data_IF_507389859249
#
_entry.id   IF_507389859249
#
_cell.length_a   1.000
_cell.length_b   1.000
_cell.length_c   1.000
_cell.angle_alpha   90.00
_cell.angle_beta   90.00
_cell.angle_gamma   90.00
#
_symmetry.space_group_name_H-M   'P 1'
#
loop_
_entity.id
_entity.type
_entity.pdbx_description
1 polymer ?
#
# COMPACT_ATOMS: atom_id res chain seq x y z
N UNK A 1 -46.32 -5.97 6.38
CA UNK A 1 -45.34 -6.36 7.42
C UNK A 1 -43.68 -6.57 6.38
N UNK A 2 -42.77 -5.50 6.73
CA UNK A 2 -41.64 -5.77 6.05
C UNK A 2 -40.64 -7.18 6.02
N UNK A 3 -40.27 -7.66 5.47
CA UNK A 3 -39.42 -8.68 5.39
C UNK A 3 -38.28 -8.80 5.87
N UNK A 4 -37.57 -9.67 6.64
CA UNK A 4 -36.40 -9.84 7.05
C UNK A 4 -35.41 -9.90 6.89
N UNK A 5 -34.31 -8.88 6.77
CA UNK A 5 -33.11 -8.72 5.86
C UNK A 5 -31.92 -9.73 6.02
N UNK A 6 -32.54 -10.73 6.13
CA UNK A 6 -32.14 -11.95 6.45
C UNK A 6 -30.89 -12.63 5.14
N UNK A 7 -30.98 -12.31 4.08
CA UNK A 7 -30.32 -12.40 2.51
C UNK A 7 -29.59 -11.24 2.47
N UNK A 8 -29.16 -10.01 3.34
CA UNK A 8 -28.34 -9.19 2.85
C UNK A 8 -26.71 -10.12 2.26
N UNK A 9 -26.77 -9.84 1.44
CA UNK A 9 -25.31 -10.15 0.36
C UNK A 9 -23.77 -9.67 0.50
N UNK A 10 -24.18 -8.48 1.67
CA UNK A 10 -22.77 -7.78 2.64
C UNK A 10 -22.91 -8.30 3.77
N UNK A 11 -22.67 -8.94 4.33
CA UNK A 11 -22.43 -9.25 5.79
C UNK A 11 -20.95 -8.35 5.79
N UNK A 12 -21.36 -7.20 6.17
CA UNK A 12 -20.32 -6.61 6.40
C UNK A 12 -19.80 -6.70 8.10
N UNK A 13 -18.97 -7.23 8.19
CA UNK A 13 -18.30 -7.53 9.76
C UNK A 13 -17.51 -6.12 9.98
N UNK A 14 -18.67 -5.09 10.34
CA UNK A 14 -18.07 -3.39 10.62
C UNK A 14 -17.61 -3.77 11.99
N UNK A 15 -16.68 -4.39 12.85
CA UNK A 15 -16.84 -4.45 13.97
C UNK A 15 -15.97 -3.40 14.84
N UNK A 16 -15.89 -2.70 15.91
CA UNK A 16 -14.88 -2.32 16.89
C UNK A 16 -13.85 -3.30 16.78
N UNK A 17 -12.65 -2.40 16.76
CA UNK A 17 -11.22 -3.09 17.41
C UNK A 17 -11.18 -3.53 18.98
N UNK A 18 -11.29 -4.17 19.26
CA UNK A 18 -10.71 -4.09 21.18
C UNK A 18 -10.01 -3.61 21.56
N UNK A 19 -10.02 -2.98 22.66
CA UNK A 19 -9.32 -1.71 23.46
C UNK A 19 -7.72 -2.08 23.62
N UNK A 20 -7.30 -3.67 23.94
CA UNK A 20 -6.45 -4.16 23.87
C UNK A 20 -5.67 -3.75 22.88
N UNK A 21 -6.50 -3.40 21.77
CA UNK A 21 -5.47 -3.06 20.31
C UNK A 21 -4.94 -1.79 20.29
N UNK A 22 -5.33 -1.18 21.41
CA UNK A 22 -4.87 0.75 21.31
C UNK A 22 -3.65 0.74 22.55
N UNK A 23 -3.36 -0.27 23.28
CA UNK A 23 -2.63 -0.82 24.39
C UNK A 23 -1.18 0.68 23.71
N UNK A 24 -0.47 -0.28 22.54
CA UNK A 24 0.88 0.30 22.20
C UNK A 24 0.34 0.78 20.96
N UNK A 25 1.63 1.97 20.74
CA UNK A 25 1.14 2.51 18.86
C UNK A 25 1.17 1.81 18.61
N UNK A 26 2.21 0.83 18.15
CA UNK A 26 2.51 -0.26 17.37
C UNK A 26 0.80 -0.87 16.80
N UNK A 27 0.67 -1.63 17.52
CA UNK A 27 -0.79 -1.93 17.59
C UNK A 27 -1.56 -1.17 16.77
N UNK A 28 -1.85 -0.01 17.29
CA UNK A 28 -2.73 1.07 17.52
C UNK A 28 -2.72 1.94 15.70
N UNK A 29 -1.45 1.67 15.35
CA UNK A 29 -1.30 1.98 14.22
C UNK A 29 -1.75 0.82 12.90
N UNK A 30 -1.39 -0.41 13.07
CA UNK A 30 -1.96 -1.60 12.74
C UNK A 30 -3.51 -1.49 12.45
N UNK A 31 -4.14 -1.20 13.38
CA UNK A 31 -5.75 -0.77 13.34
C UNK A 31 -5.52 -0.05 12.10
N UNK A 32 -5.19 2.08 12.47
CA UNK A 32 -5.29 2.29 11.77
C UNK A 32 -5.43 2.57 10.55
N UNK A 33 -3.82 1.82 10.13
CA UNK A 33 -3.90 1.30 8.52
C UNK A 33 -4.72 0.82 8.07
N UNK A 34 -5.12 -0.41 9.16
CA UNK A 34 -6.27 -1.24 7.98
C UNK A 34 -7.80 -0.58 7.88
N UNK A 35 -8.06 0.25 8.81
CA UNK A 35 -9.09 1.28 8.19
C UNK A 35 -8.98 1.94 7.65
N UNK A 36 -8.06 2.33 7.12
CA UNK A 36 -7.67 3.52 6.10
C UNK A 36 -7.77 2.75 4.66
N UNK A 37 -7.17 1.51 4.27
CA UNK A 37 -7.48 0.53 3.29
C UNK A 37 -8.68 0.25 3.25
N UNK A 38 -9.26 -0.16 4.24
CA UNK A 38 -10.77 -1.03 4.01
C UNK A 38 -11.86 0.47 3.29
N UNK A 39 -11.46 1.38 3.91
CA UNK A 39 -12.34 3.04 3.24
C UNK A 39 -12.20 3.41 2.39
N UNK A 40 -11.01 3.57 2.18
CA UNK A 40 -9.83 4.35 1.16
C UNK A 40 -10.04 3.57 -0.16
N UNK A 41 -10.19 1.74 0.07
CA UNK A 41 -9.92 1.09 -1.09
C UNK A 41 -9.99 1.63 -2.69
N UNK A 42 -9.47 1.17 -3.80
CA UNK A 42 -9.87 1.82 -5.03
C UNK A 42 -9.51 3.24 -5.25
N UNK A 43 -9.71 4.02 -4.33
CA UNK A 43 -9.14 5.47 -4.39
C UNK A 43 -8.16 6.22 -4.95
N UNK A 44 -6.88 4.93 -5.01
CA UNK A 44 -5.91 5.57 -5.57
C UNK A 44 -4.61 5.92 -4.29
N UNK A 45 -5.13 5.90 -3.13
CA UNK A 45 -4.70 6.23 -1.70
C UNK A 45 -3.39 5.36 -1.52
N UNK A 46 -3.83 4.28 -1.55
CA UNK A 46 -2.93 2.75 -1.38
C UNK A 46 -1.63 2.78 -1.53
N UNK A 47 -0.88 3.42 -2.46
CA UNK A 47 0.54 3.22 -2.66
C UNK A 47 0.96 4.26 -1.93
N UNK A 48 0.45 5.30 -1.80
CA UNK A 48 1.28 6.92 -1.07
C UNK A 48 1.26 6.70 0.16
N UNK A 49 -0.16 5.94 0.68
CA UNK A 49 0.06 5.84 2.04
C UNK A 49 1.05 4.44 2.55
N UNK A 50 1.62 3.51 1.70
CA UNK A 50 3.15 2.96 2.01
C UNK A 50 3.75 3.72 1.61
N UNK A 51 4.08 4.43 0.29
CA UNK A 51 5.35 5.20 0.27
C UNK A 51 6.20 5.79 1.58
N UNK A 52 4.92 7.06 2.02
CA UNK A 52 5.20 7.80 3.27
C UNK A 52 5.09 7.41 4.51
N UNK A 53 4.74 5.62 4.68
CA UNK A 53 4.82 4.82 5.93
C UNK A 53 6.21 4.27 5.82
N UNK A 54 7.10 4.11 4.63
CA UNK A 54 8.31 3.49 4.33
C UNK A 54 8.23 2.03 4.53
N UNK A 55 6.91 1.42 3.78
CA UNK A 55 6.49 -0.02 3.82
C UNK A 55 6.50 -0.98 2.54
N UNK A 56 6.86 0.37 1.61
CA UNK A 56 6.11 -0.36 -0.12
C UNK A 56 6.74 -1.24 -0.57
N UNK A 57 7.90 -1.40 -0.13
CA UNK A 57 8.57 -2.93 -0.64
C UNK A 57 8.20 -3.99 -0.03
N UNK A 58 8.07 -4.27 1.63
CA UNK A 58 7.69 -4.79 2.35
C UNK A 58 6.20 -5.27 1.77
N UNK A 59 5.11 -4.34 1.94
CA UNK A 59 3.84 -4.67 1.19
C UNK A 59 3.71 -5.30 -0.08
N UNK A 60 4.03 -4.72 -0.84
CA UNK A 60 3.85 -5.03 -2.33
C UNK A 60 4.74 -6.41 -2.57
N UNK A 61 6.01 -6.90 -1.96
CA UNK A 61 6.60 -8.09 -2.07
C UNK A 61 5.79 -8.81 -1.73
N UNK A 62 5.36 -8.59 -0.48
CA UNK A 62 4.20 -9.96 0.19
C UNK A 62 3.05 -10.16 -0.65
N UNK A 63 2.55 -9.50 -1.42
CA UNK A 63 1.41 -9.33 -2.23
C UNK A 63 1.88 -10.20 -3.40
N UNK A 64 3.30 -9.57 -3.70
CA UNK A 64 3.62 -10.62 -5.29
C UNK A 64 3.87 -11.90 -4.67
N UNK A 65 4.63 -12.16 -3.28
CA UNK A 65 4.15 -13.25 -3.13
C UNK A 65 3.61 -14.55 -2.53
N UNK A 66 2.72 -13.92 -2.31
CA UNK A 66 1.67 -14.43 -2.12
C UNK A 66 0.49 -14.85 -3.36
N UNK A 67 0.63 -13.83 -4.45
CA UNK A 67 -0.20 -13.91 -5.72
C UNK A 67 0.63 -15.03 -6.94
N UNK A 68 1.80 -14.67 -6.87
CA UNK A 68 2.78 -15.53 -7.63
C UNK A 68 2.61 -17.05 -7.44
N UNK A 69 1.65 -17.82 -6.59
CA UNK A 69 1.19 -18.97 -6.27
C UNK A 69 0.06 -19.46 -7.19
N UNK A 70 -0.87 -18.24 -8.04
CA UNK A 70 -1.79 -18.49 -8.52
C UNK A 70 -1.87 -17.97 -9.91
N UNK A 71 -1.23 -16.94 -9.92
CA UNK A 71 -0.89 -15.71 -11.21
C UNK A 71 0.46 -16.14 -11.73
N UNK A 72 0.74 -16.73 -13.03
CA UNK A 72 2.10 -17.01 -13.46
C UNK A 72 2.41 -15.27 -13.69
N UNK A 73 1.88 -13.89 -14.25
CA UNK A 73 2.08 -12.79 -14.05
C UNK A 73 3.16 -12.34 -13.27
N UNK A 74 3.30 -12.50 -11.81
CA UNK A 74 3.79 -12.08 -10.63
C UNK A 74 5.51 -13.33 -10.49
N UNK A 75 5.41 -14.43 -11.42
CA UNK A 75 6.62 -15.46 -10.80
C UNK A 75 8.16 -15.00 -11.15
N UNK A 76 8.21 -14.07 -11.77
CA UNK A 76 9.61 -13.25 -11.36
C UNK A 76 9.39 -11.43 -11.22
N UNK A 77 8.57 -11.08 -10.45
CA UNK A 77 8.33 -9.90 -10.36
C UNK A 77 8.47 -9.83 -9.10
N UNK A 78 9.15 -8.15 -8.57
CA UNK A 78 9.23 -8.12 -7.84
C UNK A 78 9.43 -6.13 -7.59
N UNK A 79 9.50 -5.52 -6.11
CA UNK A 79 8.99 -4.40 -6.11
C UNK A 79 10.83 -4.07 -5.51
N UNK A 80 11.62 -3.00 -6.02
CA UNK A 80 12.69 -2.30 -5.50
C UNK A 80 12.13 -0.80 -4.46
N UNK A 81 13.42 -1.23 -3.31
CA UNK A 81 12.70 -0.08 -2.87
C UNK A 81 12.89 0.68 -3.34
N UNK A 82 13.81 1.78 -3.83
CA UNK A 82 13.85 2.82 -4.84
C UNK A 82 13.12 3.28 -5.72
N UNK A 83 11.96 2.71 -5.83
CA UNK A 83 11.28 2.98 -6.93
C UNK A 83 9.66 3.52 -5.84
N UNK A 84 9.99 4.10 -4.64
CA UNK A 84 9.30 4.78 -4.01
C UNK A 84 9.14 6.41 -4.28
N UNK A 85 10.22 6.15 -5.18
CA UNK A 85 10.03 7.67 -6.29
C UNK A 85 10.40 7.55 -7.13
N UNK A 86 9.80 8.11 -8.18
CA UNK A 86 9.82 8.38 -9.85
C UNK A 86 11.56 8.57 -10.08
N UNK A 87 12.34 8.15 -11.06
CA UNK A 87 13.22 8.62 -11.74
C UNK A 87 13.10 10.10 -12.29
N UNK A 88 14.02 11.41 -11.93
CA UNK A 88 13.94 11.94 -13.20
C UNK A 88 14.36 11.58 -14.08
N UNK A 89 14.06 12.75 -15.45
CA UNK A 89 14.49 12.52 -16.64
C UNK A 89 15.47 12.60 -16.78
N UNK A 90 16.44 12.13 -17.66
CA UNK A 90 17.60 11.99 -18.27
C UNK A 90 18.15 13.11 -19.35
N UNK A 91 16.71 13.62 -19.40
CA UNK A 91 17.09 14.58 -20.41
C UNK A 91 17.17 16.20 -19.36
N UNK A 92 16.49 15.87 -18.32
CA UNK A 92 16.40 17.37 -17.94
C UNK A 92 17.37 17.68 -16.74
N UNK A 93 18.15 16.32 -16.63
CA UNK A 93 19.91 16.34 -15.70
C UNK A 93 20.38 16.70 -16.53
N UNK A 94 20.26 16.57 -17.73
CA UNK A 94 21.44 16.58 -18.97
C UNK A 94 21.50 17.98 -18.97
N UNK A 95 19.99 18.54 -18.95
CA UNK A 95 20.03 20.16 -19.46
C UNK A 95 20.39 21.15 -18.82
N UNK A 96 20.62 20.46 -17.42
CA UNK A 96 20.70 21.54 -16.23
C UNK A 96 21.70 21.22 -15.69
N UNK A 97 22.82 21.00 -16.56
CA UNK A 97 24.56 21.14 -16.48
C UNK A 97 25.05 20.48 -14.84
N UNK A 98 24.59 19.56 -14.31
CA UNK A 98 24.76 19.17 -13.07
C UNK A 98 24.22 20.25 -11.41
N UNK A 99 23.15 21.02 -11.91
CA UNK A 99 21.98 21.76 -10.76
C UNK A 99 21.28 20.67 -10.74
N UNK A 100 20.79 19.87 -11.83
CA UNK A 100 20.03 19.46 -10.98
C UNK A 100 20.30 17.89 -10.59
N UNK A 101 19.88 16.83 -9.60
CA UNK A 101 20.97 16.00 -9.25
C UNK A 101 19.51 14.94 -9.39
N UNK A 102 20.08 13.62 -9.85
CA UNK A 102 19.19 12.46 -9.52
C UNK A 102 18.58 11.85 -7.72
N UNK A 103 17.46 11.93 -8.10
CA UNK A 103 17.43 11.00 -6.69
C UNK A 103 18.27 9.73 -6.11
N UNK A 104 18.73 9.89 -4.72
CA UNK A 104 18.98 8.55 -4.32
C UNK A 104 19.03 7.57 -5.22
N UNK A 105 17.85 6.77 -4.89
CA UNK A 105 17.72 5.66 -5.47
C UNK A 105 17.93 4.72 -6.59
N UNK A 106 18.14 6.16 -7.52
CA UNK A 106 18.21 5.92 -9.13
C UNK A 106 19.62 6.51 -9.61
N UNK A 107 20.37 6.87 -8.67
CA UNK A 107 22.03 6.76 -9.37
C UNK A 107 22.41 5.90 -9.63
#
# INVERSE_FOLDING_TARGET
GAGDGSDAAANYRVGLWPASQFTTTENAMKALRAERRAELAMEGHQWYDLARWGIAADEINAYINFEKNYLTRFANQSYATQWVTMPIPDAEITTMEGKLVQNVGWK
#
